data_IF_053895150993
#
_entry.id   IF_053895150993
#
_cell.length_a   1.000
_cell.length_b   1.000
_cell.length_c   1.000
_cell.angle_alpha   90.00
_cell.angle_beta   90.00
_cell.angle_gamma   90.00
#
_symmetry.space_group_name_H-M   'P 1'
#
loop_
_entity.id
_entity.type
_entity.pdbx_description
1 polymer ?
#
# COMPACT_ATOMS: atom_id res chain seq x y z
N UNK A 1 27.25 11.04 -29.95
CA UNK A 1 27.22 9.66 -29.11
C UNK A 1 26.02 10.18 -28.27
N UNK A 2 24.81 9.41 -28.71
CA UNK A 2 23.76 9.90 -28.14
C UNK A 2 23.68 8.85 -26.79
N UNK A 3 23.17 9.66 -25.22
CA UNK A 3 23.14 9.34 -24.36
C UNK A 3 22.03 7.97 -24.59
N UNK A 4 22.33 7.07 -23.94
CA UNK A 4 20.78 5.83 -23.26
C UNK A 4 19.83 6.34 -22.93
N UNK A 5 18.68 7.06 -23.23
CA UNK A 5 17.64 7.62 -22.97
C UNK A 5 17.26 6.40 -21.64
N UNK A 6 17.21 7.05 -20.21
CA UNK A 6 16.61 6.61 -18.65
C UNK A 6 15.10 5.89 -19.33
N UNK A 7 15.41 4.32 -18.89
CA UNK A 7 13.81 3.54 -19.39
C UNK A 7 13.02 4.70 -18.20
N UNK A 8 11.91 4.79 -18.79
CA UNK A 8 10.58 5.69 -18.50
C UNK A 8 9.96 4.38 -17.46
N UNK A 9 10.62 4.06 -16.50
CA UNK A 9 9.85 3.07 -15.44
C UNK A 9 8.09 3.91 -15.62
N UNK A 10 7.43 2.90 -16.03
CA UNK A 10 5.89 3.08 -15.76
C UNK A 10 5.79 2.72 -13.92
N UNK A 11 5.27 3.70 -13.42
CA UNK A 11 5.23 3.63 -12.30
C UNK A 11 3.92 3.25 -11.99
N UNK A 12 3.83 1.73 -11.81
CA UNK A 12 2.85 0.87 -11.26
C UNK A 12 2.04 1.30 -10.30
N UNK A 13 2.49 1.61 -9.41
CA UNK A 13 1.96 2.38 -7.84
C UNK A 13 1.30 4.09 -8.01
N UNK A 14 0.46 3.97 -7.61
CA UNK A 14 -0.21 5.76 -7.60
C UNK A 14 0.42 6.05 -6.12
N UNK A 15 0.95 7.15 -5.96
CA UNK A 15 0.76 7.80 -4.53
C UNK A 15 -0.62 8.30 -4.39
N UNK A 16 -0.96 8.13 -2.62
CA UNK A 16 -2.27 8.76 -2.76
C UNK A 16 -2.28 9.34 -1.35
N UNK A 17 -2.40 10.81 -1.37
CA UNK A 17 -2.65 11.05 0.37
C UNK A 17 -3.76 10.42 0.87
N UNK A 18 -3.85 10.11 2.11
CA UNK A 18 -5.02 9.17 3.45
C UNK A 18 -4.79 9.95 4.15
N UNK A 19 -6.40 10.82 4.71
CA UNK A 19 -6.56 11.13 6.06
C UNK A 19 -7.08 10.09 6.69
N UNK A 20 -6.27 9.26 7.78
CA UNK A 20 -6.64 8.11 8.36
C UNK A 20 -6.69 8.72 9.91
N UNK A 21 -7.66 8.42 11.00
CA UNK A 21 -7.37 8.64 12.33
C UNK A 21 -6.09 8.55 13.11
N UNK A 22 -6.21 9.37 13.90
CA UNK A 22 -4.11 9.19 14.57
C UNK A 22 -3.47 8.03 15.34
N UNK A 23 -4.87 7.34 15.89
CA UNK A 23 -4.84 6.28 17.18
C UNK A 23 -4.80 4.85 16.09
N UNK A 24 -5.39 5.11 14.69
CA UNK A 24 -5.36 4.22 13.32
C UNK A 24 -3.55 3.81 12.91
N UNK A 25 -3.31 4.90 12.70
CA UNK A 25 -1.92 5.41 12.42
C UNK A 25 -0.97 5.34 13.34
N UNK A 26 -1.56 5.02 14.58
CA UNK A 26 -0.09 4.67 15.74
C UNK A 26 -0.14 3.40 15.69
N UNK A 27 -1.44 2.55 15.74
CA UNK A 27 -1.70 0.95 15.84
C UNK A 27 -0.84 0.50 14.46
N UNK A 28 -0.88 0.62 13.18
CA UNK A 28 -0.53 0.47 11.70
C UNK A 28 1.32 0.75 11.96
N UNK A 29 2.05 1.31 12.70
CA UNK A 29 3.00 1.65 12.79
C UNK A 29 3.64 0.83 13.38
N UNK A 30 2.54 0.32 15.21
CA UNK A 30 3.40 -0.31 15.97
C UNK A 30 3.18 -1.62 15.37
N UNK A 31 2.56 -2.22 14.65
CA UNK A 31 2.27 -3.38 13.68
C UNK A 31 3.65 -3.49 12.73
N UNK A 32 3.79 -2.13 11.83
CA UNK A 32 4.98 -2.42 10.62
C UNK A 32 6.40 -2.24 11.14
N UNK A 33 6.49 -2.25 12.92
CA UNK A 33 7.22 -2.28 13.56
C UNK A 33 7.49 -3.83 13.46
N UNK A 34 6.42 -4.37 14.29
CA UNK A 34 6.47 -5.72 14.86
C UNK A 34 6.94 -6.89 13.53
N UNK A 35 6.37 -6.33 12.59
CA UNK A 35 6.29 -7.42 11.06
C UNK A 35 6.82 -7.18 10.25
N UNK A 36 8.20 -5.88 10.59
CA UNK A 36 9.44 -5.47 9.87
C UNK A 36 8.69 -5.01 8.35
N UNK A 37 7.44 -4.48 8.23
CA UNK A 37 6.86 -4.07 6.89
C UNK A 37 6.64 -2.49 7.31
N UNK A 38 6.71 -1.98 5.95
CA UNK A 38 6.40 -0.16 5.79
C UNK A 38 4.49 -0.38 5.59
N UNK A 39 4.36 0.66 6.46
CA UNK A 39 2.70 0.46 6.71
C UNK A 39 1.93 0.47 5.41
N UNK A 40 2.48 1.23 4.65
CA UNK A 40 1.86 1.28 3.26
C UNK A 40 1.64 -0.45 2.80
N UNK A 41 2.63 -1.38 3.32
CA UNK A 41 2.33 -2.44 2.48
C UNK A 41 1.11 -3.15 3.38
N UNK A 42 1.32 -2.85 4.60
CA UNK A 42 0.21 -3.33 5.39
C UNK A 42 -1.27 -2.59 5.05
N UNK A 43 -1.36 -1.08 4.84
CA UNK A 43 -2.38 -0.84 4.07
C UNK A 43 -2.85 -1.44 2.68
N UNK A 44 -1.72 -1.56 1.79
CA UNK A 44 -2.37 -2.88 0.86
C UNK A 44 -2.81 -3.94 1.36
N UNK A 45 -2.12 -4.71 2.03
CA UNK A 45 -2.44 -6.39 2.03
C UNK A 45 -4.06 -6.05 2.74
N UNK A 46 -4.58 -5.41 3.83
CA UNK A 46 -5.85 -5.13 4.55
C UNK A 46 -6.56 -4.99 3.18
N UNK A 47 -6.69 -3.78 2.73
CA UNK A 47 -7.30 -3.34 1.02
C UNK A 47 -7.71 -4.81 0.12
N UNK A 48 -6.60 -5.54 0.35
CA UNK A 48 -6.63 -6.46 -0.67
C UNK A 48 -7.77 -7.82 -0.30
N UNK A 49 -7.17 -7.73 0.94
CA UNK A 49 -8.26 -9.01 1.76
C UNK A 49 -9.80 -8.43 1.97
N UNK A 50 -9.62 -7.58 1.86
CA UNK A 50 -11.22 -6.72 2.11
C UNK A 50 -12.00 -7.10 0.50
N UNK A 51 -11.36 -6.90 -0.29
CA UNK A 51 -11.71 -6.44 -1.37
C UNK A 51 -11.99 -8.35 -2.01
N UNK A 52 -10.80 -9.34 -1.45
CA UNK A 52 -11.27 -10.63 -1.63
C UNK A 52 -12.82 -11.07 -1.31
N UNK A 53 -12.92 -10.52 0.54
CA UNK A 53 -14.16 -11.01 0.96
C UNK A 53 -15.46 -10.21 0.39
N UNK A 54 -15.18 -9.30 -0.04
CA UNK A 54 -16.42 -8.17 -0.35
C UNK A 54 -17.06 -9.16 -1.79
N UNK A 55 -16.17 -9.82 -2.59
CA UNK A 55 -16.30 -10.00 -3.92
C UNK A 55 -17.01 -11.43 -3.36
N UNK A 56 -16.34 -11.88 -2.76
CA UNK A 56 -16.37 -13.42 -2.27
C UNK A 56 -18.34 -13.47 -1.80
N UNK A 57 -18.32 -12.88 -1.14
CA UNK A 57 -19.83 -12.34 -0.35
C UNK A 57 -20.77 -11.66 -1.32
N UNK A 58 -20.40 -11.60 -2.14
CA UNK A 58 -21.87 -11.60 -3.60
C UNK A 58 -21.39 -12.25 -4.69
N UNK A 59 -20.77 -13.36 -4.38
CA UNK A 59 -20.65 -14.48 -5.24
C UNK A 59 -21.98 -15.60 -4.52
#
# INVERSE_FOLDING_TARGET
MELPTKPKSTRTKVQYNLRIEPELLEWLKKLGQEYERPVNYLINHAVKQMKNEVESAKA
#
